data_IF_844288006170
#
_entry.id   IF_844288006170
#
_cell.length_a   1.000
_cell.length_b   1.000
_cell.length_c   1.000
_cell.angle_alpha   90.00
_cell.angle_beta   90.00
_cell.angle_gamma   90.00
#
_symmetry.space_group_name_H-M   'P 1'
#
loop_
_entity.id
_entity.type
_entity.pdbx_description
1 polymer ?
#
# COMPACT_ATOMS: atom_id res chain seq x y z
N UNK A 1 26.28 0.94 11.29
CA UNK A 1 25.50 1.45 10.48
C UNK A 1 25.43 0.59 9.31
N UNK A 2 25.40 -1.05 8.93
CA UNK A 2 25.29 -2.21 8.28
C UNK A 2 24.29 -1.30 6.95
N UNK A 3 24.53 -0.92 6.23
CA UNK A 3 24.17 -0.35 4.98
C UNK A 3 23.51 -1.74 4.30
N UNK A 4 21.86 -2.52 4.54
CA UNK A 4 21.46 -3.47 3.87
C UNK A 4 21.00 -2.96 2.46
N UNK A 5 22.07 -3.72 1.26
CA UNK A 5 21.82 -3.58 -0.10
C UNK A 5 20.47 -3.53 -0.16
N UNK A 6 19.85 -2.86 -0.61
CA UNK A 6 18.56 -3.34 -1.69
C UNK A 6 19.11 -3.21 -3.02
N UNK A 7 18.40 -4.26 -3.89
CA UNK A 7 18.16 -4.39 -5.56
C UNK A 7 16.94 -3.63 -5.95
N UNK A 8 17.14 -2.97 -7.25
CA UNK A 8 16.09 -2.97 -8.24
C UNK A 8 16.35 -3.78 -9.31
N UNK A 9 14.95 -3.96 -9.67
CA UNK A 9 14.57 -5.04 -10.43
C UNK A 9 12.89 -4.97 -11.68
N UNK A 10 12.83 -5.65 -11.96
CA UNK A 10 11.63 -5.41 -13.05
C UNK A 10 10.59 -6.70 -13.11
N UNK A 11 9.64 -6.54 -12.20
CA UNK A 11 8.86 -7.50 -12.51
C UNK A 11 7.42 -7.20 -13.63
N UNK A 12 7.55 -8.64 -14.27
CA UNK A 12 6.52 -7.69 -15.90
C UNK A 12 5.31 -9.24 -15.81
N UNK A 13 4.04 -8.39 -15.43
CA UNK A 13 2.98 -8.47 -15.17
C UNK A 13 2.67 -9.92 -16.66
N UNK A 14 1.51 -10.78 -16.17
CA UNK A 14 0.96 -10.83 -17.38
C UNK A 14 0.53 -10.77 -18.89
N UNK A 15 0.11 -9.25 -18.37
CA UNK A 15 0.03 -8.31 -19.77
C UNK A 15 0.99 -7.65 -20.43
N UNK A 16 2.45 -7.99 -20.04
CA UNK A 16 3.85 -7.24 -20.49
C UNK A 16 4.35 -6.12 -19.84
N UNK A 17 3.37 -5.50 -18.84
CA UNK A 17 3.55 -4.41 -18.06
C UNK A 17 5.07 -4.54 -17.15
N UNK A 18 5.44 -3.74 -16.89
CA UNK A 18 7.18 -3.91 -16.26
C UNK A 18 6.31 -2.73 -15.06
N UNK A 19 6.71 -3.70 -14.11
CA UNK A 19 6.95 -3.04 -12.87
C UNK A 19 7.60 -2.74 -12.59
N UNK A 20 8.38 -1.54 -11.63
CA UNK A 20 10.06 -1.51 -10.86
C UNK A 20 9.81 -2.03 -9.31
N UNK A 21 10.82 -2.83 -9.14
CA UNK A 21 10.31 -3.65 -7.67
C UNK A 21 11.69 -3.25 -6.93
N UNK A 22 11.51 -2.89 -5.74
CA UNK A 22 12.71 -3.15 -4.85
C UNK A 22 12.85 -3.78 -3.93
N UNK A 23 13.65 -4.33 -3.75
CA UNK A 23 13.85 -5.61 -2.80
C UNK A 23 15.38 -5.32 -1.82
N UNK A 24 14.78 -5.44 -0.57
CA UNK A 24 15.61 -6.00 0.40
C UNK A 24 15.85 -7.49 1.04
N UNK A 25 17.03 -7.85 0.66
CA UNK A 25 17.08 -9.26 1.46
C UNK A 25 17.26 -9.22 2.91
N UNK A 26 17.13 -10.39 3.38
CA UNK A 26 16.96 -10.48 5.32
C UNK A 26 18.61 -10.16 5.23
N UNK A 27 18.78 -9.35 6.16
CA UNK A 27 19.96 -9.76 6.70
C UNK A 27 20.29 -10.98 7.45
N UNK A 28 21.47 -11.34 7.77
CA UNK A 28 22.15 -12.75 8.21
C UNK A 28 21.81 -13.99 7.17
N UNK A 29 20.93 -13.95 5.84
CA UNK A 29 20.89 -14.40 5.07
C UNK A 29 19.81 -15.90 5.20
N UNK A 30 19.20 -16.10 5.90
CA UNK A 30 17.91 -16.99 6.42
C UNK A 30 16.88 -16.29 6.83
N UNK A 31 16.11 -16.16 6.39
CA UNK A 31 14.86 -15.05 5.93
C UNK A 31 13.79 -16.00 7.04
N UNK A 32 13.30 -14.56 7.56
CA UNK A 32 12.33 -15.65 8.83
C UNK A 32 10.70 -15.36 7.68
N UNK A 33 10.51 -14.80 6.40
CA UNK A 33 9.23 -14.59 5.94
C UNK A 33 9.51 -13.26 4.89
N UNK A 34 8.33 -13.59 4.21
CA UNK A 34 8.68 -12.51 3.15
C UNK A 34 7.37 -11.37 2.91
N UNK A 35 7.83 -10.15 2.97
CA UNK A 35 6.99 -8.87 3.47
C UNK A 35 6.63 -8.60 2.07
N UNK A 36 5.37 -8.15 1.40
CA UNK A 36 5.25 -7.55 -0.01
C UNK A 36 4.46 -6.57 0.58
N UNK A 37 5.13 -5.51 -0.03
CA UNK A 37 4.42 -3.54 0.94
C UNK A 37 3.57 -3.23 -0.47
N UNK A 38 2.79 -2.45 -0.42
CA UNK A 38 2.08 -1.99 -1.54
C UNK A 38 2.02 -0.58 -0.76
N UNK A 39 2.41 0.64 -2.01
CA UNK A 39 2.24 2.38 -1.26
C UNK A 39 0.55 2.69 -1.69
N UNK A 40 1.07 4.19 -1.13
CA UNK A 40 -0.56 4.79 -1.34
C UNK A 40 -0.73 4.71 -2.85
N UNK A 41 -1.98 5.77 -2.87
CA UNK A 41 -2.35 6.42 -4.13
C UNK A 41 -1.19 7.49 -4.67
N UNK A 42 -0.75 8.55 -4.48
CA UNK A 42 0.36 9.53 -4.42
C UNK A 42 1.75 9.22 -4.04
N UNK A 43 2.18 8.08 -3.29
CA UNK A 43 3.38 7.47 -2.63
C UNK A 43 3.91 6.52 -4.04
N UNK A 44 5.34 6.24 -3.32
CA UNK A 44 5.92 5.26 -4.18
C UNK A 44 6.68 4.49 -3.25
N UNK A 45 7.81 3.10 -3.72
CA UNK A 45 8.60 2.84 -2.71
C UNK A 45 9.32 3.52 -2.18
N UNK A 46 10.05 4.47 -3.36
CA UNK A 46 10.98 5.40 -2.35
C UNK A 46 10.48 6.10 -0.87
N UNK A 47 9.45 6.46 -0.05
CA UNK A 47 9.11 7.19 0.63
C UNK A 47 9.35 6.22 2.03
N UNK A 48 9.61 4.58 1.78
CA UNK A 48 9.11 3.51 2.52
C UNK A 48 10.72 2.94 2.68
N UNK A 49 11.74 3.82 2.49
CA UNK A 49 12.99 2.86 2.44
C UNK A 49 13.81 2.23 3.68
N UNK A 50 12.87 3.22 4.69
CA UNK A 50 13.06 2.74 6.28
C UNK A 50 12.46 1.72 6.47
N UNK A 51 11.35 1.76 6.26
CA UNK A 51 10.13 0.14 6.64
C UNK A 51 11.22 -0.63 5.84
N UNK A 52 11.88 -0.83 4.64
CA UNK A 52 12.11 -1.52 3.99
C UNK A 52 13.73 -1.99 4.63
N UNK A 53 14.45 -1.29 5.09
CA UNK A 53 15.96 -1.03 5.68
C UNK A 53 15.34 -2.16 6.87
N UNK A 54 14.60 -1.89 7.81
CA UNK A 54 14.50 -1.82 9.27
C UNK A 54 13.54 -3.22 9.30
N UNK A 55 13.11 -3.47 8.28
CA UNK A 55 12.56 -4.96 7.71
C UNK A 55 13.54 -6.49 7.86
N UNK A 56 14.36 -5.91 6.57
CA UNK A 56 15.31 -6.33 6.65
C UNK A 56 16.53 -7.01 7.54
N UNK A 57 16.94 -6.27 8.45
CA UNK A 57 17.61 -5.99 9.14
C UNK A 57 16.67 -7.13 10.18
N UNK A 58 15.67 -7.38 10.37
CA UNK A 58 14.52 -7.71 11.48
C UNK A 58 14.32 -8.97 11.35
N UNK A 59 15.32 -9.58 9.82
CA UNK A 59 15.40 -10.83 9.43
C UNK A 59 14.05 -11.22 7.84
N UNK A 60 13.68 -10.32 7.79
CA UNK A 60 12.22 -10.44 6.71
C UNK A 60 12.94 -9.99 5.16
N UNK A 61 12.86 -10.71 4.31
CA UNK A 61 13.22 -10.64 2.76
C UNK A 61 11.41 -9.81 2.45
N UNK A 62 11.98 -8.22 2.16
CA UNK A 62 11.20 -7.45 1.75
C UNK A 62 10.96 -7.07 0.07
N UNK A 63 9.70 -7.26 -0.40
CA UNK A 63 9.44 -7.20 -2.08
C UNK A 63 8.71 -5.60 -2.03
N UNK A 64 8.94 -4.49 -2.52
CA UNK A 64 8.06 -3.47 -2.70
C UNK A 64 8.13 -2.68 -3.64
N UNK A 65 7.21 -3.22 -5.02
CA UNK A 65 6.71 -2.83 -6.34
C UNK A 65 6.03 -1.51 -5.72
N UNK A 66 6.56 -0.34 -7.06
CA UNK A 66 5.91 0.52 -7.43
C UNK A 66 4.79 0.12 -8.11
N UNK A 67 3.71 1.24 -8.03
CA UNK A 67 2.49 -0.07 -8.43
C UNK A 67 2.21 0.57 -9.76
N UNK A 68 1.76 0.12 -10.68
CA UNK A 68 1.33 0.45 -11.88
C UNK A 68 0.93 1.92 -12.15
N UNK A 69 1.81 2.57 -13.49
CA UNK A 69 1.55 3.64 -13.33
C UNK A 69 2.37 4.88 -12.16
N UNK A 70 2.47 4.55 -11.43
CA UNK A 70 3.13 5.48 -10.02
C UNK A 70 4.35 4.61 -9.82
N UNK A 71 5.42 5.79 -8.86
CA UNK A 71 6.92 5.60 -8.54
C UNK A 71 7.48 6.21 -9.99
N UNK A 72 8.08 5.04 -10.10
CA UNK A 72 9.53 4.78 -11.00
C UNK A 72 8.97 3.85 -12.61
N UNK A 73 7.85 3.78 -12.11
CA UNK A 73 7.19 3.31 -13.57
C UNK A 73 6.56 4.59 -14.67
N UNK A 74 7.82 4.38 -15.63
CA UNK A 74 7.32 5.93 -16.57
C UNK A 74 6.44 5.45 -17.68
N UNK A 75 5.44 4.29 -17.70
CA UNK A 75 4.83 3.84 -18.57
C UNK A 75 3.66 3.90 -17.64
N UNK A 76 2.85 4.71 -19.13
CA UNK A 76 1.27 5.02 -18.28
C UNK A 76 1.03 5.46 -16.78
N UNK A 77 2.14 7.00 -16.86
CA UNK A 77 2.12 7.06 -15.47
C UNK A 77 0.65 7.73 -15.45
N UNK A 78 -0.28 7.84 -14.26
CA UNK A 78 -1.27 8.02 -13.04
C UNK A 78 -2.59 7.05 -13.86
N UNK A 79 -2.53 5.71 -14.72
CA UNK A 79 -3.06 5.10 -15.06
C UNK A 79 -3.44 3.75 -14.78
N UNK A 80 -4.47 2.89 -15.20
CA UNK A 80 -4.62 2.05 -14.80
C UNK A 80 -5.94 1.47 -15.67
N UNK A 81 -6.02 0.45 -16.85
CA UNK A 81 -6.90 -0.47 -17.28
C UNK A 81 -7.89 -0.76 -16.72
N UNK A 82 -8.21 -1.26 -15.69
CA UNK A 82 -9.39 -1.37 -14.64
C UNK A 82 -8.67 -2.13 -12.97
N UNK A 83 -9.52 -1.94 -12.29
CA UNK A 83 -9.48 -2.23 -10.74
C UNK A 83 -9.29 -3.65 -10.39
N UNK A 84 -9.65 -4.89 -11.81
CA UNK A 84 -9.32 -6.35 -12.14
C UNK A 84 -7.66 -6.38 -12.32
N UNK A 85 -6.91 -5.41 -13.44
CA UNK A 85 -6.06 -5.26 -13.82
C UNK A 85 -4.78 -4.88 -12.68
N UNK A 86 -5.07 -3.68 -11.78
CA UNK A 86 -4.37 -3.68 -10.41
C UNK A 86 -4.63 -4.78 -9.34
N UNK A 87 -5.55 -5.64 -9.24
CA UNK A 87 -5.84 -6.67 -8.71
C UNK A 87 -4.89 -7.73 -8.91
N UNK A 88 -4.61 -8.26 -10.04
CA UNK A 88 -3.93 -9.01 -10.64
C UNK A 88 -2.58 -8.52 -10.42
N UNK A 89 -2.15 -7.09 -10.88
CA UNK A 89 -0.99 -7.29 -10.58
C UNK A 89 -0.16 -7.49 -9.57
N UNK A 90 -0.90 -7.72 -8.42
CA UNK A 90 -0.62 -7.53 -6.67
C UNK A 90 -0.76 -9.41 -6.80
N UNK A 91 -1.61 -10.10 -7.00
CA UNK A 91 -1.81 -11.34 -6.92
C UNK A 91 -0.76 -12.44 -7.67
N UNK A 92 -0.34 -12.21 -8.83
CA UNK A 92 0.61 -12.61 -9.73
C UNK A 92 2.00 -12.03 -9.22
N UNK A 93 2.27 -11.12 -8.53
CA UNK A 93 3.79 -10.61 -8.02
C UNK A 93 3.57 -11.57 -6.47
N UNK A 94 2.38 -11.91 -5.81
CA UNK A 94 2.00 -12.59 -4.90
C UNK A 94 2.35 -14.14 -4.95
N UNK A 95 2.30 -14.81 -6.04
CA UNK A 95 2.20 -15.96 -5.98
C UNK A 95 3.63 -15.90 -7.01
N UNK A 96 4.67 -15.53 -7.51
CA UNK A 96 5.76 -15.35 -8.00
C UNK A 96 6.75 -15.38 -6.38
N UNK A 97 6.53 -14.40 -5.92
CA UNK A 97 7.06 -14.50 -4.38
C UNK A 97 6.71 -15.58 -3.60
N UNK A 98 5.65 -16.38 -3.77
CA UNK A 98 5.27 -17.87 -3.04
C UNK A 98 6.18 -18.31 -3.38
N UNK A 99 6.23 -18.40 -5.12
CA UNK A 99 6.87 -20.01 -5.67
C UNK A 99 8.37 -19.87 -5.51
N UNK A 100 8.86 -18.49 -4.83
CA UNK A 100 10.40 -18.37 -5.20
C UNK A 100 11.00 -19.56 -3.85
N UNK A 101 9.60 -19.18 -3.05
CA UNK A 101 10.02 -19.92 -1.40
C UNK A 101 8.90 -20.47 -0.77
N UNK A 102 8.34 -21.50 -1.50
CA UNK A 102 6.95 -22.22 -0.88
C UNK A 102 6.63 -22.63 0.83
N UNK A 103 7.56 -23.04 1.58
CA UNK A 103 7.54 -22.99 3.22
C UNK A 103 7.74 -21.40 3.41
N UNK A 104 8.05 -20.50 3.52
CA UNK A 104 7.87 -19.15 3.80
C UNK A 104 6.75 -18.32 3.84
N UNK A 105 6.15 -18.50 5.32
CA UNK A 105 5.18 -17.28 5.25
C UNK A 105 5.16 -16.13 4.76
N UNK A 106 4.22 -15.46 4.26
CA UNK A 106 4.05 -14.44 3.16
C UNK A 106 3.30 -13.04 4.00
N UNK A 107 3.63 -11.82 4.14
CA UNK A 107 3.36 -11.17 4.84
C UNK A 107 2.40 -10.33 3.46
N UNK A 108 1.66 -9.74 3.26
CA UNK A 108 0.80 -8.75 2.39
C UNK A 108 0.76 -7.36 2.98
N UNK A 109 1.86 -6.12 3.07
CA UNK A 109 1.71 -4.75 3.90
C UNK A 109 0.32 -3.86 2.80
N UNK A 110 -0.27 -3.03 3.15
CA UNK A 110 -0.84 -2.26 2.62
C UNK A 110 -1.11 -0.77 3.04
N UNK A 111 -0.55 0.30 2.70
CA UNK A 111 -0.03 1.59 3.93
C UNK A 111 -1.39 2.10 2.06
N UNK A 112 -2.00 3.36 2.97
CA UNK A 112 -2.93 3.69 2.81
C UNK A 112 -3.97 3.64 1.67
N UNK A 113 -4.03 3.73 0.51
CA UNK A 113 -4.51 3.25 -0.98
C UNK A 113 -4.18 2.12 -0.93
N UNK A 114 -2.82 1.69 -0.71
CA UNK A 114 -2.41 0.31 -1.06
C UNK A 114 -3.24 -0.41 -0.33
N UNK A 115 -3.92 -0.19 1.52
CA UNK A 115 -4.27 -1.18 1.79
C UNK A 115 -5.74 -1.50 1.53
N UNK A 116 -6.39 -0.71 0.37
CA UNK A 116 -7.22 -1.55 -0.38
C UNK A 116 -6.90 -2.95 -1.24
N UNK A 117 -5.88 -2.16 -2.00
CA UNK A 117 -5.41 -3.49 -2.76
C UNK A 117 -5.12 -4.81 -1.95
N UNK A 118 -4.11 -4.71 -0.70
CA UNK A 118 -3.67 -5.64 0.11
C UNK A 118 -5.20 -6.15 0.14
N UNK A 119 -6.15 -5.71 0.86
CA UNK A 119 -7.40 -6.40 1.60
C UNK A 119 -8.02 -6.99 0.40
N UNK A 120 -8.05 -6.60 -0.91
CA UNK A 120 -8.94 -7.52 -1.71
C UNK A 120 -8.19 -8.18 -1.75
N UNK A 121 -6.55 -8.19 -2.19
CA UNK A 121 -5.88 -9.38 -2.63
C UNK A 121 -5.53 -10.34 -1.84
N UNK A 122 -5.64 -10.31 -0.83
CA UNK A 122 -5.61 -11.24 0.12
C UNK A 122 -7.03 -12.40 0.65
N UNK A 123 -8.34 -11.32 0.16
CA UNK A 123 -9.43 -11.86 0.42
C UNK A 123 -9.69 -12.57 -0.89
N UNK A 124 -8.84 -12.33 -2.14
CA UNK A 124 -9.14 -13.35 -2.92
C UNK A 124 -8.21 -14.52 -3.83
N UNK A 125 -7.28 -14.74 -3.03
CA UNK A 125 -5.75 -15.77 -2.62
C UNK A 125 -5.49 -15.46 -2.01
N UNK A 126 -6.40 -16.02 -0.56
CA UNK A 126 -5.75 -16.75 0.92
C UNK A 126 -4.92 -17.62 0.75
N UNK A 127 -4.79 -18.19 -0.06
CA UNK A 127 -3.22 -19.20 0.07
C UNK A 127 -2.42 -18.80 -0.13
N UNK A 128 -1.99 -17.64 -0.69
CA UNK A 128 -1.28 -16.82 -0.58
C UNK A 128 -0.72 -15.80 0.40
N UNK A 129 -1.48 -15.48 0.82
CA UNK A 129 -1.37 -14.76 2.56
C UNK A 129 -1.53 -15.30 3.75
N UNK A 130 -0.59 -15.09 4.49
CA UNK A 130 -0.57 -15.68 5.78
C UNK A 130 -1.15 -14.45 6.51
N UNK A 131 -0.33 -13.18 6.75
CA UNK A 131 -0.46 -11.94 7.30
C UNK A 131 -0.64 -11.23 6.68
N UNK A 132 -1.84 -10.20 6.83
CA UNK A 132 -2.47 -8.91 6.00
C UNK A 132 -2.33 -7.57 7.55
N UNK A 133 -0.92 -6.56 6.82
CA UNK A 133 -0.73 -5.33 7.93
C UNK A 133 -1.18 -4.52 6.61
N UNK A 134 -2.47 -3.77 7.80
CA UNK A 134 -2.53 -2.73 7.25
C UNK A 134 -2.40 -1.09 7.63
N UNK A 135 -1.67 -0.10 7.44
CA UNK A 135 -0.60 0.98 7.27
C UNK A 135 -1.57 1.99 7.78
N UNK A 136 -1.97 2.48 8.33
CA UNK A 136 -3.59 4.13 7.94
C UNK A 136 -3.97 3.52 6.55
N UNK A 137 -4.63 2.33 6.32
CA UNK A 137 -5.60 2.17 5.37
C UNK A 137 -6.54 3.07 4.50
N UNK A 138 -6.35 3.26 3.42
CA UNK A 138 -7.31 4.44 2.64
C UNK A 138 -8.84 3.74 2.20
N UNK A 139 -9.10 2.76 3.73
CA UNK A 139 -10.43 1.92 3.43
C UNK A 139 -11.81 2.87 3.60
N UNK A 140 -11.73 4.34 4.77
CA UNK A 140 -12.42 4.79 4.47
C UNK A 140 -12.08 6.44 4.70
N UNK A 141 -11.80 6.97 2.99
CA UNK A 141 -11.41 8.76 3.26
C UNK A 141 -11.69 9.19 3.47
N UNK A 142 -11.86 10.37 4.52
CA UNK A 142 -12.33 11.81 4.60
C UNK A 142 -12.11 12.30 3.38
N UNK A 143 -11.24 12.78 2.62
CA UNK A 143 -10.96 13.31 1.72
C UNK A 143 -11.09 12.84 0.45
N UNK A 144 -11.77 13.83 -0.31
CA UNK A 144 -12.40 12.99 -1.99
C UNK A 144 -12.91 14.10 -2.93
N UNK A 145 -12.79 13.66 -4.33
CA UNK A 145 -13.67 14.65 -5.07
C UNK A 145 -14.88 15.18 -5.01
N UNK A 146 -15.25 16.19 -5.29
CA UNK A 146 -16.65 16.60 -4.91
C UNK A 146 -17.53 16.06 -6.23
N UNK A 147 -18.89 16.34 -5.78
CA UNK A 147 -19.77 15.99 -7.19
C UNK A 147 -20.07 15.95 -8.48
N UNK A 148 -19.80 17.32 -8.19
CA UNK A 148 -19.14 17.90 -9.53
C UNK A 148 -18.10 17.22 -10.38
N UNK A 149 -16.93 16.96 -10.13
CA UNK A 149 -15.84 16.08 -10.52
C UNK A 149 -16.23 14.23 -10.51
N UNK A 150 -16.93 14.10 -9.69
CA UNK A 150 -17.40 12.69 -9.85
C UNK A 150 -18.39 12.66 -10.89
N UNK A 151 -18.85 13.54 -11.31
CA UNK A 151 -19.83 12.77 -12.57
C UNK A 151 -18.42 13.57 -13.84
N UNK A 152 -17.62 14.64 -13.57
CA UNK A 152 -16.83 14.92 -14.59
C UNK A 152 -16.03 13.71 -14.97
N UNK A 153 -15.67 12.56 -13.89
CA UNK A 153 -14.82 11.64 -14.10
C UNK A 153 -15.83 10.67 -14.63
N UNK A 154 -16.94 10.61 -14.29
CA UNK A 154 -17.60 9.35 -14.54
C UNK A 154 -18.05 9.12 -16.34
N UNK A 155 -18.09 10.38 -16.92
CA UNK A 155 -18.57 11.31 -17.64
C UNK A 155 -16.81 10.75 -19.21
N UNK A 156 -15.72 10.80 -18.25
CA UNK A 156 -14.45 10.93 -18.68
C UNK A 156 -14.46 9.16 -19.05
N UNK A 157 -14.72 8.79 -18.30
CA UNK A 157 -14.88 7.29 -18.12
C UNK A 157 -15.11 6.54 -19.19
N UNK A 158 -16.12 6.86 -19.32
CA UNK A 158 -17.26 6.35 -20.96
C UNK A 158 -16.44 6.69 -21.97
N UNK A 159 -16.07 8.20 -21.88
CA UNK A 159 -15.69 8.50 -23.36
C UNK A 159 -14.15 9.21 -23.63
N UNK A 160 -13.92 9.04 -22.72
CA UNK A 160 -12.27 9.46 -22.88
C UNK A 160 -11.44 8.62 -21.27
N UNK A 161 -11.29 7.80 -21.38
CA UNK A 161 -10.76 6.87 -19.76
C UNK A 161 -9.10 7.34 -19.82
N UNK A 162 -8.63 7.79 -20.27
CA UNK A 162 -7.21 8.66 -20.36
C UNK A 162 -7.63 9.98 -19.68
N UNK A 163 -8.29 10.60 -20.02
CA UNK A 163 -8.38 12.25 -19.39
C UNK A 163 -7.75 12.08 -17.67
N UNK A 164 -7.01 13.63 -17.67
CA UNK A 164 -6.62 13.36 -16.51
C UNK A 164 -7.13 14.15 -15.68
N UNK A 165 -7.47 13.72 -13.96
CA UNK A 165 -7.71 14.91 -12.81
C UNK A 165 -6.96 14.30 -11.99
N UNK A 166 -7.02 15.98 -10.93
CA UNK A 166 -6.39 16.10 -10.23
C UNK A 166 -6.68 14.84 -8.93
N UNK A 167 -5.31 14.07 -8.06
CA UNK A 167 -5.83 13.43 -7.13
C UNK A 167 -5.69 14.79 -5.55
N UNK A 168 -6.91 14.02 -4.95
CA UNK A 168 -7.59 15.42 -3.92
C UNK A 168 -6.54 15.28 -2.58
N UNK A 169 -5.19 15.32 -2.90
CA UNK A 169 -3.99 14.97 -2.18
C UNK A 169 -2.77 16.47 -1.77
N UNK A 170 -3.32 17.09 -2.68
CA UNK A 170 -2.02 18.27 -3.37
C UNK A 170 -1.44 18.79 -1.87
N UNK A 171 -2.15 19.35 -0.60
CA UNK A 171 -1.71 19.38 0.61
C UNK A 171 -0.78 18.44 1.16
N UNK A 172 0.81 18.72 1.00
CA UNK A 172 1.83 17.78 2.08
C UNK A 172 1.19 18.18 3.20
N UNK A 173 0.46 18.65 4.18
CA UNK A 173 0.39 18.87 5.72
C UNK A 173 -0.71 17.42 5.58
N UNK A 174 -1.24 17.46 4.99
CA UNK A 174 -2.30 16.36 5.08
C UNK A 174 -1.54 14.86 5.50
N UNK A 175 -0.04 14.52 5.31
CA UNK A 175 0.08 13.15 5.26
C UNK A 175 1.64 13.20 6.35
N UNK A 176 2.34 14.67 6.67
CA UNK A 176 2.78 14.83 7.93
C UNK A 176 2.67 16.47 8.56
N UNK A 177 3.29 16.25 9.98
CA UNK A 177 3.48 17.44 10.69
C UNK A 177 4.54 18.30 10.41
N UNK A 178 5.94 17.36 9.85
CA UNK A 178 7.26 17.46 9.64
C UNK A 178 7.39 18.44 8.44
N UNK A 179 8.05 19.95 8.69
CA UNK A 179 8.20 20.82 7.74
C UNK A 179 9.36 19.96 6.39
N UNK A 180 10.35 19.73 6.88
CA UNK A 180 11.42 19.16 5.65
C UNK A 180 10.49 18.16 5.08
N UNK A 181 9.81 17.09 5.53
CA UNK A 181 8.65 15.49 4.96
C UNK A 181 8.04 16.75 4.33
N UNK A 182 7.46 17.79 4.36
CA UNK A 182 6.44 18.51 3.59
C UNK A 182 6.80 18.65 2.55
N UNK A 183 8.63 19.50 2.30
CA UNK A 183 9.14 20.27 1.55
C UNK A 183 9.34 18.69 0.52
N UNK A 184 9.72 17.53 1.10
CA UNK A 184 9.98 16.75 0.06
C UNK A 184 8.84 16.15 -0.22
N UNK A 185 7.61 16.07 -0.07
CA UNK A 185 6.51 15.78 -0.99
C UNK A 185 5.96 16.50 -1.71
N UNK A 186 6.48 17.93 -1.83
CA UNK A 186 5.72 19.09 -2.68
C UNK A 186 7.02 19.03 -3.99
N UNK A 187 8.21 19.06 -3.17
CA UNK A 187 9.42 18.42 -4.66
C UNK A 187 9.49 17.19 -5.32
N UNK A 188 8.64 15.80 -4.98
CA UNK A 188 9.21 14.50 -5.39
C UNK A 188 8.79 14.66 -6.56
N UNK A 189 9.41 14.27 -7.57
CA UNK A 189 8.91 14.35 -9.22
C UNK A 189 8.43 12.47 -9.41
N UNK A 190 8.83 11.90 -8.54
CA UNK A 190 7.68 10.57 -8.59
C UNK A 190 6.53 10.13 -7.62
N UNK A 191 6.08 11.20 -7.02
CA UNK A 191 5.18 11.62 -6.84
C UNK A 191 3.60 11.70 -7.57
N UNK A 192 2.73 10.98 -7.35
CA UNK A 192 1.55 11.04 -8.36
C UNK A 192 0.42 12.12 -7.97
N UNK A 193 0.21 13.67 -8.58
CA UNK A 193 -0.17 14.12 -8.39
C UNK A 193 -1.71 14.26 -9.00
N UNK A 194 -1.90 13.45 -10.19
CA UNK A 194 -3.25 13.00 -11.09
C UNK A 194 -3.09 11.87 -11.50
N UNK A 195 -4.54 11.22 -11.76
CA UNK A 195 -5.07 10.09 -12.16
C UNK A 195 -5.92 9.98 -13.15
N UNK A 196 -6.04 9.00 -14.33
CA UNK A 196 -6.52 9.04 -15.42
C UNK A 196 -8.25 8.91 -14.93
N UNK A 197 -9.10 9.14 -15.34
CA UNK A 197 -10.70 9.19 -15.00
C UNK A 197 -10.54 7.32 -15.22
N UNK A 198 -10.01 5.91 -15.68
CA UNK A 198 -9.89 5.00 -15.70
C UNK A 198 -9.31 4.64 -14.07
N UNK A 199 -8.28 5.27 -13.35
CA UNK A 199 -7.91 4.51 -11.88
C UNK A 199 -8.68 5.32 -11.43
N UNK A 200 -9.39 6.24 -11.17
CA UNK A 200 -10.43 6.51 -10.65
C UNK A 200 -11.94 6.25 -10.47
N UNK A 201 -11.92 5.87 -11.56
CA UNK A 201 -13.39 4.68 -11.60
C UNK A 201 -12.64 3.40 -11.06
N UNK A 202 -11.74 2.89 -11.08
CA UNK A 202 -11.19 1.38 -10.70
C UNK A 202 -10.90 1.57 -9.03
N UNK A 203 -10.49 2.59 -8.52
CA UNK A 203 -11.08 3.52 -6.89
C UNK A 203 -11.75 2.76 -6.59
N UNK A 204 -12.94 3.37 -7.56
CA UNK A 204 -14.40 3.08 -6.86
C UNK A 204 -14.69 1.94 -6.72
N UNK A 205 -14.51 1.17 -7.85
CA UNK A 205 -14.63 -0.25 -8.14
C UNK A 205 -14.15 -1.30 -7.01
N UNK A 206 -12.96 -1.04 -6.59
CA UNK A 206 -11.67 -1.07 -5.59
C UNK A 206 -12.73 -1.14 -3.86
N UNK A 207 -13.10 0.36 -3.90
CA UNK A 207 -13.84 0.29 -2.46
C UNK A 207 -15.22 -0.50 -1.81
N UNK A 208 -15.82 -0.73 -3.64
CA UNK A 208 -17.03 -1.88 -3.43
C UNK A 208 -16.47 -3.06 -3.08
N UNK A 209 -15.04 -3.54 -3.75
CA UNK A 209 -14.91 -5.04 -3.70
C UNK A 209 -14.11 -4.96 -1.82
N UNK A 210 -13.47 -4.20 -1.60
CA UNK A 210 -13.35 -4.23 0.21
C UNK A 210 -14.45 -4.30 0.78
N UNK A 211 -15.65 -3.29 0.50
CA UNK A 211 -16.64 -3.68 1.70
C UNK A 211 -17.16 -5.32 1.99
N UNK A 212 -16.87 -6.23 0.53
CA UNK A 212 -16.50 -7.10 0.25
C UNK A 212 -16.01 -8.23 1.03
N UNK A 213 -14.59 -7.94 1.09
CA UNK A 213 -13.37 -8.67 1.22
C UNK A 213 -13.44 -8.79 2.50
N UNK A 214 -13.63 -8.23 3.86
CA UNK A 214 -13.32 -8.34 5.29
C UNK A 214 -13.91 -9.96 5.77
N UNK A 215 -14.84 -10.54 4.73
CA UNK A 215 -15.55 -11.66 5.30
C UNK A 215 -14.58 -12.90 4.58
N UNK A 216 -13.86 -12.55 3.35
CA UNK A 216 -12.98 -13.42 2.64
C UNK A 216 -11.63 -13.41 3.09
N UNK A 217 -10.88 -12.19 3.69
CA UNK A 217 -9.65 -12.57 4.23
C UNK A 217 -9.77 -13.83 5.43
N UNK A 218 -8.33 -14.74 5.46
CA UNK A 218 -7.72 -15.54 6.50
C UNK A 218 -7.11 -15.72 6.89
N UNK A 219 -5.94 -14.60 6.39
CA UNK A 219 -5.14 -14.13 6.94
C UNK A 219 -5.02 -13.55 8.50
N UNK A 220 -4.60 -13.69 9.09
CA UNK A 220 -3.64 -12.48 10.76
C UNK A 220 -3.82 -11.42 10.09
N UNK A 221 -5.05 -10.64 10.96
CA UNK A 221 -4.80 -9.22 10.26
C UNK A 221 -4.14 -7.82 11.44
N UNK A 222 -3.16 -7.28 10.94
CA UNK A 222 -2.56 -5.92 12.02
C UNK A 222 -3.54 -4.93 11.29
N UNK A 223 -3.85 -3.79 12.15
CA UNK A 223 -4.28 -2.60 11.52
C UNK A 223 -3.23 -1.64 12.75
N UNK A 224 -3.22 -0.79 12.25
CA UNK A 224 -1.99 0.58 12.46
C UNK A 224 -2.24 1.98 12.36
N UNK A 225 -3.24 2.30 13.16
CA UNK A 225 -3.37 3.51 12.74
C UNK A 225 -2.89 4.99 13.69
N UNK A 226 -2.79 6.00 13.00
CA UNK A 226 -2.26 7.42 12.96
C UNK A 226 -3.06 8.31 13.73
N UNK A 227 -3.56 8.47 14.94
CA UNK A 227 -4.22 9.70 15.86
C UNK A 227 -4.61 10.69 15.04
N UNK A 228 -3.77 10.95 14.82
CA UNK A 228 -3.84 12.73 13.84
C UNK A 228 -3.52 12.46 12.43
N UNK A 229 -4.50 11.13 11.99
CA UNK A 229 -4.61 10.89 10.24
C UNK A 229 -5.83 11.90 9.83
N UNK A 230 -5.25 13.06 8.82
CA UNK A 230 -6.65 13.63 8.49
C UNK A 230 -7.05 13.44 6.96
N UNK A 231 -6.30 12.13 6.42
CA UNK A 231 -6.97 11.45 5.35
C UNK A 231 -7.51 10.47 5.61
N UNK A 232 -7.65 9.86 6.58
CA UNK A 232 -8.64 8.39 6.60
C UNK A 232 -9.20 8.86 8.18
N UNK A 233 -10.68 8.48 8.07
CA UNK A 233 -11.57 8.20 9.11
C UNK A 233 -11.31 7.28 10.13
N UNK A 234 -10.26 7.42 11.18
CA UNK A 234 -9.63 6.15 11.88
C UNK A 234 -11.13 5.25 12.67
N UNK A 235 -12.37 6.06 12.86
CA UNK A 235 -13.20 5.02 13.71
C UNK A 235 -13.89 4.68 12.88
N UNK A 236 -14.57 5.02 11.42
CA UNK A 236 -15.18 3.58 10.40
C UNK A 236 -14.05 2.55 10.17
N UNK A 237 -12.62 3.40 10.03
CA UNK A 237 -11.31 1.90 9.76
C UNK A 237 -11.83 0.97 10.72
N UNK A 238 -12.04 1.33 11.87
CA UNK A 238 -12.08 0.47 13.19
C UNK A 238 -12.87 -0.38 13.20
N UNK A 239 -14.32 0.10 13.00
CA UNK A 239 -15.62 -0.30 13.05
C UNK A 239 -15.54 -1.57 11.15
N UNK A 240 -14.57 -1.25 10.87
CA UNK A 240 -14.46 -1.75 9.54
C UNK A 240 -13.86 -2.98 9.88
N UNK A 241 -12.40 -3.34 10.67
CA UNK A 241 -11.51 -4.23 11.18
C UNK A 241 -12.34 -5.10 11.90
N UNK A 242 -12.94 -4.27 12.72
CA UNK A 242 -13.56 -5.26 13.94
C UNK A 242 -14.79 -6.18 13.46
N UNK A 243 -15.71 -6.06 12.46
CA UNK A 243 -15.99 -7.10 11.34
C UNK A 243 -15.49 -8.08 10.07
N UNK A 244 -14.16 -7.42 10.60
CA UNK A 244 -13.55 -9.21 9.80
C UNK A 244 -13.52 -9.96 10.41
N UNK A 245 -13.70 -11.05 9.61
CA UNK A 245 -14.23 -12.70 10.31
C UNK A 245 -12.43 -13.52 10.39
N UNK A 246 -11.37 -12.57 10.78
CA UNK A 246 -9.69 -13.17 10.50
C UNK A 246 -9.55 -13.51 11.57
N UNK A 247 -8.76 -15.03 11.63
CA UNK A 247 -8.47 -15.95 13.22
C UNK A 247 -7.38 -14.64 14.33
N UNK A 248 -6.81 -14.00 13.68
CA UNK A 248 -6.33 -12.96 14.49
C UNK A 248 -6.38 -11.65 14.32
N UNK A 249 -6.35 -10.78 15.32
CA UNK A 249 -6.79 -9.25 14.77
C UNK A 249 -5.88 -8.54 16.07
N UNK A 250 -4.75 -8.18 15.51
CA UNK A 250 -4.11 -6.84 16.64
C UNK A 250 -4.16 -5.58 15.76
N UNK A 251 -4.73 -4.73 17.11
CA UNK A 251 -4.43 -3.17 17.26
C UNK A 251 -3.41 -2.68 17.35
N UNK A 252 -2.78 -1.58 16.66
CA UNK A 252 -1.94 -0.71 17.51
C UNK A 252 -1.95 0.59 16.78
N UNK A 253 -2.49 1.60 18.12
CA UNK A 253 -2.59 3.25 17.67
C UNK A 253 -1.08 4.21 18.04
N UNK A 254 -1.33 4.94 17.15
CA UNK A 254 -0.30 6.07 17.44
C UNK A 254 -0.38 7.74 17.63
N UNK A 255 -1.25 7.36 18.83
CA UNK A 255 -2.04 8.52 19.26
C UNK A 255 -1.42 10.22 18.65
N UNK A 256 -0.24 10.44 18.64
CA UNK A 256 0.68 11.81 17.89
C UNK A 256 0.91 11.26 16.14
N UNK A 257 0.57 10.29 15.82
CA UNK A 257 1.43 9.87 14.28
C UNK A 257 0.40 10.59 13.38
N UNK A 258 1.11 10.90 12.61
CA UNK A 258 0.50 11.70 11.10
C UNK A 258 -0.04 10.33 10.60
N UNK A 259 -0.53 10.71 9.04
CA UNK A 259 -0.91 10.05 8.14
C UNK A 259 0.17 9.07 7.66
N UNK A 260 1.36 9.85 7.64
CA UNK A 260 2.87 8.71 6.84
C UNK A 260 3.42 8.57 7.79
N UNK A 261 3.24 7.42 8.96
CA UNK A 261 4.21 7.20 10.13
C UNK A 261 5.70 7.30 9.86
N UNK A 262 6.24 6.99 8.11
CA UNK A 262 7.30 6.91 7.81
C UNK A 262 8.08 8.45 8.02
N UNK A 263 7.17 9.57 8.23
CA UNK A 263 7.71 11.08 8.08
C UNK A 263 7.38 11.08 9.44
N UNK A 264 7.38 10.50 10.54
CA UNK A 264 6.92 11.17 11.85
C UNK A 264 7.98 11.26 12.83
N UNK A 265 8.85 11.84 13.81
CA UNK A 265 9.55 12.03 14.56
C UNK A 265 10.51 10.43 15.07
N UNK A 266 9.98 9.84 15.37
CA UNK A 266 10.37 8.01 15.37
C UNK A 266 9.52 7.63 14.58
N UNK A 267 10.63 7.30 12.79
CA UNK A 267 9.96 6.72 11.64
C UNK A 267 9.61 5.07 11.99
N UNK A 268 10.85 5.20 12.78
CA UNK A 268 11.71 3.19 13.00
C UNK A 268 10.71 2.53 14.01
N UNK A 269 9.66 3.37 14.65
CA UNK A 269 9.15 2.40 15.65
C UNK A 269 7.61 1.68 14.88
N UNK A 270 7.07 2.49 14.27
CA UNK A 270 6.21 1.61 13.60
C UNK A 270 6.52 0.47 12.63
N UNK A 271 7.93 0.67 12.14
CA UNK A 271 8.78 -0.63 11.19
C UNK A 271 9.00 -1.79 12.62
N UNK A 272 9.45 -1.21 13.60
CA UNK A 272 9.63 -2.63 14.77
C UNK A 272 8.70 -2.63 15.00
N UNK A 273 7.46 -2.08 15.48
CA UNK A 273 5.84 -3.01 16.10
C UNK A 273 5.63 -4.13 15.05
N UNK A 274 5.76 -3.54 13.40
CA UNK A 274 5.36 -4.63 12.39
C UNK A 274 6.40 -5.60 12.56
N UNK A 275 7.38 -5.42 12.73
CA UNK A 275 8.80 -6.93 12.56
C UNK A 275 8.51 -7.79 13.89
N UNK A 276 7.96 -6.94 14.81
CA UNK A 276 7.83 -7.89 16.29
C UNK A 276 6.31 -8.27 15.88
N UNK A 277 5.35 -7.84 15.33
CA UNK A 277 3.82 -8.48 15.15
C UNK A 277 4.40 -9.77 13.95
N UNK A 278 5.19 -9.94 12.99
CA UNK A 278 5.50 -10.76 11.95
C UNK A 278 6.60 -11.92 12.93
N UNK A 279 6.95 -11.69 13.45
CA UNK A 279 7.99 -12.94 14.47
C UNK A 279 6.60 -13.55 15.35
N UNK A 280 5.46 -12.99 15.67
CA UNK A 280 4.66 -13.68 16.34
C UNK A 280 3.85 -14.71 15.11
N UNK A 281 4.44 -15.47 14.42
CA UNK A 281 3.86 -16.54 13.60
C UNK A 281 4.46 -17.24 13.85
#
# INVERSE_FOLDING_TARGET
MHNTDFTISTFVASDGYPMVVTRWPAAGGASRGRVVVLHGVQSHGGWYHGLGQTLSEQGHDVTFPDRRGSGSNTRDRGHAPSARRLINDIVELLATTRNESPHQPTTLVGISWGGKLATVAAARRPDLVDGLALICPGLHPRVGVSRRDRLRIFLAFLFNRRKMFPIPLADPALFTDNPDRQAYIAADPLSLHEATASLLAASVIIDRLVARARRRVRARTLLMLAGRDRIVDNARTLRYFERMTVPDRTLIEYPDGCHTLEFDPDPTRYALDLAAWLGRA
#
